data_IF_443138496304
#
_entry.id   IF_443138496304
#
_cell.length_a   1.000
_cell.length_b   1.000
_cell.length_c   1.000
_cell.angle_alpha   90.00
_cell.angle_beta   90.00
_cell.angle_gamma   90.00
#
_symmetry.space_group_name_H-M   'P 1'
#
loop_
_entity.id
_entity.type
_entity.pdbx_description
1 polymer ?
#
# COMPACT_ATOMS: atom_id res chain seq x y z
N UNK A 1 3.46 5.61 -14.24
CA UNK A 1 3.86 5.62 -15.69
C UNK A 1 2.37 5.51 -16.68
N UNK A 2 2.09 6.72 -17.38
CA UNK A 2 0.74 6.13 -18.27
C UNK A 2 1.07 5.82 -19.29
N UNK A 3 0.02 4.42 -19.62
CA UNK A 3 0.10 4.50 -20.36
C UNK A 3 -1.00 4.95 -21.48
N UNK A 4 -0.18 5.82 -22.31
CA UNK A 4 -0.64 6.60 -23.36
C UNK A 4 -0.52 5.45 -24.18
N UNK A 5 -1.65 5.07 -25.11
CA UNK A 5 -1.60 4.91 -26.56
C UNK A 5 -2.54 3.73 -26.97
N UNK A 6 -3.62 3.23 -27.41
CA UNK A 6 -4.60 2.51 -27.91
C UNK A 6 -6.01 1.98 -26.64
N UNK A 7 -6.44 2.37 -26.60
CA UNK A 7 -7.68 2.30 -25.58
C UNK A 7 -8.68 2.03 -27.27
N UNK A 8 -8.59 0.44 -27.26
CA UNK A 8 -9.71 0.45 -28.24
C UNK A 8 -11.15 -0.31 -27.87
N UNK A 9 -12.34 0.28 -27.82
CA UNK A 9 -13.48 -0.47 -27.59
C UNK A 9 -13.55 -1.11 -28.44
N UNK A 10 -13.82 -2.32 -28.08
CA UNK A 10 -14.70 -3.23 -28.97
C UNK A 10 -16.57 -2.93 -28.97
N UNK A 11 -17.39 -3.58 -29.95
CA UNK A 11 -18.61 -3.51 -30.03
C UNK A 11 -19.51 -4.01 -28.83
N UNK A 12 -18.85 -4.56 -27.94
CA UNK A 12 -19.59 -4.95 -26.40
C UNK A 12 -19.19 -3.96 -25.01
N UNK A 13 -18.47 -2.93 -25.65
CA UNK A 13 -18.08 -2.02 -24.61
C UNK A 13 -17.11 -2.24 -23.59
N UNK A 14 -16.10 -3.51 -24.24
CA UNK A 14 -14.62 -3.93 -23.42
C UNK A 14 -13.77 -2.56 -24.00
N UNK A 15 -12.75 -2.40 -23.02
CA UNK A 15 -11.52 -1.75 -23.70
C UNK A 15 -10.50 -2.65 -23.73
N UNK A 16 -9.73 -2.36 -24.34
CA UNK A 16 -8.94 -3.26 -24.39
C UNK A 16 -7.56 -2.25 -24.19
N UNK A 17 -6.30 -2.49 -23.35
CA UNK A 17 -5.43 -1.85 -23.54
C UNK A 17 -3.99 -2.35 -24.30
N UNK A 18 -3.46 -1.56 -24.75
CA UNK A 18 -1.98 -2.33 -25.43
C UNK A 18 -0.75 -1.66 -24.16
N UNK A 19 -0.41 -2.92 -23.57
CA UNK A 19 0.70 -2.17 -22.72
C UNK A 19 1.52 -2.48 -23.46
N UNK A 20 2.31 -1.69 -24.36
CA UNK A 20 3.83 -2.09 -25.34
C UNK A 20 4.87 -1.94 -24.39
N UNK A 21 5.37 -1.93 -23.21
CA UNK A 21 6.65 -1.88 -22.72
C UNK A 21 6.59 -1.99 -21.53
N UNK A 22 6.39 -2.73 -20.81
CA UNK A 22 6.98 -2.97 -19.19
C UNK A 22 8.22 -3.62 -19.32
N UNK A 23 8.88 -3.05 -18.54
CA UNK A 23 10.28 -2.82 -17.52
C UNK A 23 10.84 -4.52 -18.00
N UNK A 24 10.04 -5.82 -17.78
CA UNK A 24 10.53 -6.86 -17.90
C UNK A 24 10.00 -7.74 -19.08
N UNK A 25 9.09 -7.13 -20.10
CA UNK A 25 8.96 -7.63 -21.33
C UNK A 25 7.53 -8.91 -20.94
N UNK A 26 7.14 -9.14 -20.10
CA UNK A 26 5.99 -9.80 -19.80
C UNK A 26 4.71 -9.36 -19.80
N UNK A 27 4.43 -10.10 -21.27
CA UNK A 27 3.26 -9.56 -22.08
C UNK A 27 1.67 -10.29 -21.72
N UNK A 28 1.70 -9.76 -20.53
CA UNK A 28 0.32 -10.67 -19.95
C UNK A 28 -0.73 -9.68 -20.12
N UNK A 29 -1.32 -10.22 -20.79
CA UNK A 29 -2.35 -9.84 -21.69
C UNK A 29 -4.01 -9.94 -20.72
N UNK A 30 -4.07 -9.78 -19.96
CA UNK A 30 -5.48 -9.81 -19.19
C UNK A 30 -6.74 -8.70 -19.59
N UNK A 31 -7.81 -9.03 -20.30
CA UNK A 31 -8.61 -8.51 -20.52
C UNK A 31 -9.21 -7.46 -18.84
N UNK A 32 -8.72 -6.45 -18.94
CA UNK A 32 -9.54 -5.53 -17.82
C UNK A 32 -10.82 -5.37 -17.74
N UNK A 33 -11.68 -6.29 -17.13
CA UNK A 33 -13.17 -5.81 -17.18
C UNK A 33 -13.73 -4.37 -16.49
N UNK A 34 -13.82 -3.56 -17.06
CA UNK A 34 -14.21 -2.01 -16.53
C UNK A 34 -15.35 -2.47 -15.32
N UNK A 35 -15.78 -2.51 -14.32
CA UNK A 35 -16.72 -2.27 -13.23
C UNK A 35 -17.39 -1.38 -13.24
N UNK A 36 -17.87 -1.04 -13.63
CA UNK A 36 -18.49 0.48 -13.44
C UNK A 36 -19.49 0.52 -11.99
N UNK A 37 -18.62 0.49 -10.84
CA UNK A 37 -19.26 -0.17 -9.25
C UNK A 37 -19.19 1.55 -8.55
N UNK A 38 -19.93 0.85 -7.30
CA UNK A 38 -20.41 2.28 -6.34
C UNK A 38 -19.07 2.20 -6.09
N UNK A 39 -18.49 3.66 -5.28
CA UNK A 39 -17.21 4.05 -4.83
C UNK A 39 -16.69 3.09 -3.46
N UNK A 40 -17.34 1.85 -2.69
CA UNK A 40 -17.56 1.07 -1.92
C UNK A 40 -17.32 -0.16 -2.56
N UNK A 41 -17.27 -0.29 -3.70
CA UNK A 41 -17.12 -1.13 -4.32
C UNK A 41 -15.97 -1.94 -4.43
N UNK A 42 -15.33 -2.74 -3.90
CA UNK A 42 -14.18 -3.57 -4.24
C UNK A 42 -13.88 -4.98 -4.84
N UNK A 43 -14.03 -4.91 -5.47
CA UNK A 43 -13.92 -6.25 -6.55
C UNK A 43 -13.07 -7.62 -5.52
N UNK A 44 -13.47 -8.66 -5.45
CA UNK A 44 -13.14 -9.60 -4.93
C UNK A 44 -11.70 -9.83 -5.12
N UNK A 45 -10.68 -9.58 -6.24
CA UNK A 45 -9.63 -9.95 -6.21
C UNK A 45 -8.87 -8.46 -5.56
N UNK A 46 -9.61 -7.41 -5.58
CA UNK A 46 -9.06 -6.26 -5.17
C UNK A 46 -9.03 -6.47 -3.15
N UNK A 47 -9.90 -7.17 -2.92
CA UNK A 47 -9.57 -7.18 -1.43
C UNK A 47 -8.37 -8.23 -1.58
N UNK A 48 -7.93 -9.36 -2.13
CA UNK A 48 -7.15 -10.21 -1.75
C UNK A 48 -5.97 -9.34 -1.74
N UNK A 49 -5.81 -8.75 -3.14
CA UNK A 49 -4.53 -7.82 -3.10
C UNK A 49 -4.16 -6.93 -1.85
N UNK A 50 -5.27 -5.88 -1.43
CA UNK A 50 -5.25 -5.11 -0.49
C UNK A 50 -5.05 -5.82 0.96
N UNK A 51 -5.59 -7.16 0.88
CA UNK A 51 -5.01 -7.98 2.41
C UNK A 51 -3.53 -8.60 2.18
N UNK A 52 -3.07 -9.01 1.12
CA UNK A 52 -1.78 -9.56 0.65
C UNK A 52 -0.79 -8.15 1.32
N UNK A 53 -1.35 -7.36 0.45
CA UNK A 53 -0.17 -5.92 0.63
C UNK A 53 0.00 -5.06 2.38
N UNK A 54 -0.91 -5.15 2.56
CA UNK A 54 -1.17 -4.86 4.15
C UNK A 54 -0.38 -5.99 4.85
N UNK A 55 -0.50 -6.98 4.83
CA UNK A 55 0.01 -8.48 5.28
C UNK A 55 1.60 -8.43 4.88
N UNK A 56 1.86 -8.16 3.68
CA UNK A 56 3.52 -7.73 3.72
C UNK A 56 4.10 -6.27 4.19
N UNK A 57 3.57 -5.56 3.86
CA UNK A 57 3.85 -4.47 5.16
C UNK A 57 3.74 -4.77 6.37
N UNK A 58 2.71 -5.21 7.05
CA UNK A 58 2.83 -5.89 8.90
C UNK A 58 4.68 -6.21 8.47
N UNK A 59 4.47 -7.32 8.18
CA UNK A 59 5.55 -8.04 7.78
C UNK A 59 6.87 -7.60 7.63
N UNK A 60 7.08 -6.59 6.83
CA UNK A 60 7.95 -5.55 6.53
C UNK A 60 8.41 -4.74 7.76
N UNK A 61 7.10 -3.88 8.05
CA UNK A 61 7.39 -3.01 9.52
C UNK A 61 8.06 -4.30 10.57
N UNK A 62 7.46 -4.93 10.90
CA UNK A 62 7.84 -5.76 11.92
C UNK A 62 9.34 -6.27 11.89
N UNK A 63 9.62 -6.79 10.67
CA UNK A 63 10.90 -7.39 9.98
C UNK A 63 12.05 -6.04 10.44
N UNK A 64 11.79 -4.35 10.35
CA UNK A 64 12.65 -3.56 10.38
C UNK A 64 12.63 -2.96 11.23
N UNK A 65 11.13 -3.49 12.59
CA UNK A 65 11.72 -3.27 14.33
C UNK A 65 12.86 -4.34 14.70
N UNK A 66 12.65 -5.34 14.79
CA UNK A 66 13.61 -6.36 15.04
C UNK A 66 14.74 -5.97 14.07
N UNK A 67 15.25 -5.53 13.92
CA UNK A 67 16.60 -4.77 12.81
C UNK A 67 17.14 -6.10 11.81
N UNK A 68 16.18 -6.68 11.11
CA UNK A 68 15.82 -7.64 10.28
C UNK A 68 17.20 -9.02 10.40
N UNK A 69 17.74 -9.34 9.54
CA UNK A 69 18.69 -10.41 10.41
C UNK A 69 19.96 -10.31 11.20
N UNK A 70 19.97 -9.09 11.09
CA UNK A 70 21.01 -8.72 12.06
C UNK A 70 20.92 -8.67 13.70
N UNK A 71 19.36 -8.08 13.71
CA UNK A 71 18.77 -8.35 14.97
C UNK A 71 18.91 -9.77 15.72
N UNK A 72 19.63 -10.22 15.07
CA UNK A 72 19.17 -12.04 15.94
C UNK A 72 20.50 -11.70 16.72
N UNK A 73 21.59 -11.18 16.42
CA UNK A 73 22.48 -11.06 17.23
C UNK A 73 22.70 -10.06 18.46
N UNK A 74 21.46 -9.18 17.94
CA UNK A 74 21.16 -7.81 19.16
C UNK A 74 20.20 -8.39 20.44
N UNK A 75 19.30 -9.26 19.92
CA UNK A 75 18.34 -9.88 20.70
C UNK A 75 18.63 -11.02 21.73
N UNK A 76 20.19 -11.27 21.70
CA UNK A 76 20.29 -12.99 22.29
C UNK A 76 20.27 -13.98 21.75
N UNK A 77 19.65 -13.40 20.70
CA UNK A 77 18.89 -15.46 19.54
C UNK A 77 18.06 -15.58 18.75
N UNK A 78 17.75 -16.90 18.53
CA UNK A 78 16.70 -16.97 17.15
C UNK A 78 15.16 -16.70 17.92
N UNK A 79 15.15 -17.33 19.16
CA UNK A 79 13.59 -17.65 19.68
C UNK A 79 13.55 -16.14 20.48
N UNK A 80 14.35 -15.21 20.79
CA UNK A 80 14.25 -13.89 20.98
C UNK A 80 13.63 -13.24 20.01
N UNK A 81 14.42 -13.11 18.52
CA UNK A 81 13.97 -12.28 17.48
C UNK A 81 12.74 -12.85 16.76
N UNK A 82 12.51 -14.13 17.30
CA UNK A 82 10.93 -14.36 16.44
C UNK A 82 10.04 -13.72 17.79
N UNK A 83 10.29 -13.80 18.76
CA UNK A 83 8.92 -13.63 19.92
C UNK A 83 9.15 -12.44 19.53
N UNK A 84 9.87 -11.06 19.75
CA UNK A 84 9.79 -10.27 19.32
C UNK A 84 9.04 -9.42 17.87
N UNK A 85 9.63 -10.34 17.20
CA UNK A 85 9.05 -9.81 15.47
C UNK A 85 7.42 -10.85 15.81
N UNK A 86 6.86 -11.18 16.10
CA UNK A 86 5.69 -12.05 16.28
C UNK A 86 4.64 -11.00 17.12
N UNK A 87 5.29 -10.73 18.53
CA UNK A 87 4.69 -9.34 19.10
C UNK A 87 4.63 -8.50 18.50
N UNK A 88 5.32 -7.79 17.59
CA UNK A 88 5.16 -6.42 16.89
C UNK A 88 4.08 -6.62 15.89
N UNK A 89 4.02 -7.51 14.96
CA UNK A 89 2.65 -8.25 13.96
C UNK A 89 1.59 -7.24 14.51
N UNK A 90 1.06 -7.84 15.59
CA UNK A 90 -0.69 -7.23 15.90
C UNK A 90 -0.72 -5.20 15.96
N UNK A 91 0.69 -5.03 16.32
CA UNK A 91 0.72 -3.30 16.67
C UNK A 91 1.28 -2.93 15.07
N UNK A 92 1.99 -3.77 14.83
CA UNK A 92 2.57 -3.25 13.06
C UNK A 92 1.10 -2.96 12.11
N UNK A 93 0.27 -4.32 11.86
CA UNK A 93 -1.25 -4.75 11.34
C UNK A 93 -2.06 -3.20 12.24
N UNK A 94 -1.73 -2.62 12.99
CA UNK A 94 -3.27 -1.53 13.35
C UNK A 94 -2.63 -0.30 13.28
N UNK A 95 -1.03 0.05 12.67
CA UNK A 95 -0.69 0.53 12.33
C UNK A 95 -0.92 0.83 11.32
N UNK A 96 -0.58 0.54 9.99
CA UNK A 96 -0.90 -0.01 8.81
C UNK A 96 -1.52 0.44 7.88
N UNK A 97 -2.66 -1.31 8.46
CA UNK A 97 -3.65 -1.67 7.91
C UNK A 97 -4.58 -0.38 7.67
N UNK A 98 -5.37 0.48 8.70
CA UNK A 98 -5.80 1.43 8.52
C UNK A 98 -5.28 2.83 7.85
N UNK A 99 -4.34 2.66 7.80
CA UNK A 99 -3.44 3.81 6.89
C UNK A 99 -3.06 3.62 5.56
N UNK A 100 -3.58 2.01 5.04
CA UNK A 100 -3.01 1.54 3.81
C UNK A 100 -4.30 1.84 3.04
N UNK A 101 -5.56 1.40 3.70
CA UNK A 101 -6.85 1.39 3.42
C UNK A 101 -6.98 2.81 2.87
N UNK A 102 -6.82 4.06 4.31
CA UNK A 102 -7.32 5.05 3.37
C UNK A 102 -6.75 5.97 2.75
N UNK A 103 -5.59 5.15 2.40
CA UNK A 103 -4.16 5.44 0.84
C UNK A 103 -5.05 5.23 -0.18
N UNK A 104 -5.43 3.78 -0.24
CA UNK A 104 -6.10 3.12 -1.88
C UNK A 104 -7.31 4.07 -1.74
N UNK A 105 -8.21 4.43 -0.74
CA UNK A 105 -9.82 5.13 -0.67
C UNK A 105 -9.26 6.42 -1.33
N UNK A 106 -7.99 7.31 -1.17
CA UNK A 106 -7.33 8.46 -1.40
C UNK A 106 -7.70 8.40 -2.88
N UNK A 107 -6.99 7.51 -3.57
CA UNK A 107 -6.78 7.18 -5.13
C UNK A 107 -8.37 7.21 -5.70
N UNK A 108 -9.09 6.26 -4.74
CA UNK A 108 -10.36 5.98 -5.63
C UNK A 108 -11.18 7.24 -5.36
N UNK A 109 -11.31 8.28 -4.37
CA UNK A 109 -12.05 9.03 -4.61
C UNK A 109 -11.59 10.01 -5.37
N UNK A 110 -10.42 10.40 -5.85
CA UNK A 110 -10.04 11.79 -6.98
C UNK A 110 -10.34 11.11 -8.28
N UNK A 111 -10.02 9.61 -8.52
CA UNK A 111 -10.09 8.94 -9.44
C UNK A 111 -11.88 8.88 -9.83
N UNK A 112 -12.58 8.63 -9.05
CA UNK A 112 -14.09 9.01 -9.55
C UNK A 112 -14.47 10.44 -9.54
N UNK A 113 -13.99 11.58 -8.62
CA UNK A 113 -14.21 12.69 -9.40
C UNK A 113 -14.15 13.10 -10.50
N UNK A 114 -13.28 12.44 -11.39
CA UNK A 114 -12.94 12.41 -12.79
C UNK A 114 -13.47 11.40 -13.52
N UNK A 115 -14.79 10.82 -12.83
CA UNK A 115 -15.38 9.82 -13.88
C UNK A 115 -14.67 8.63 -14.10
N UNK A 116 -13.06 8.11 -13.08
CA UNK A 116 -12.80 7.38 -14.05
C UNK A 116 -12.65 5.95 -12.62
N UNK A 117 -12.29 4.81 -13.25
CA UNK A 117 -12.74 4.18 -12.40
C UNK A 117 -11.12 3.32 -11.94
N UNK A 118 -10.55 3.74 -10.37
CA UNK A 118 -9.12 2.79 -9.64
C UNK A 118 -9.30 1.59 -9.09
N UNK A 119 -8.70 0.57 -9.60
CA UNK A 119 -8.21 -0.33 -8.17
C UNK A 119 -6.60 -0.95 -8.04
N UNK A 120 -6.66 -1.06 -6.82
CA UNK A 120 -5.25 -1.56 -6.54
C UNK A 120 -4.79 -2.81 -6.73
N UNK A 121 -3.63 -3.08 -7.09
CA UNK A 121 -2.76 -3.94 -8.05
C UNK A 121 -1.64 -4.49 -7.21
N UNK A 122 -1.95 -5.68 -7.00
CA UNK A 122 -0.32 -6.13 -5.91
C UNK A 122 0.56 -6.33 -7.33
N UNK A 123 1.67 -6.08 -7.21
CA UNK A 123 3.06 -6.61 -7.99
C UNK A 123 3.60 -7.45 -6.70
N UNK A 124 3.82 -8.94 -6.73
CA UNK A 124 4.20 -9.87 -6.04
C UNK A 124 5.59 -9.84 -6.30
N UNK A 125 6.22 -8.83 -7.26
CA UNK A 125 7.74 -9.35 -7.66
C UNK A 125 8.54 -8.16 -6.82
N UNK A 126 7.82 -7.06 -6.30
CA UNK A 126 7.56 -5.46 -5.75
C UNK A 126 7.55 -6.31 -3.93
N UNK A 127 6.68 -6.65 -3.93
CA UNK A 127 6.68 -7.54 -2.46
C UNK A 127 8.22 -8.32 -2.00
N UNK A 128 7.80 -9.54 -2.78
CA UNK A 128 8.83 -10.02 -2.27
C UNK A 128 10.08 -9.61 -2.45
N UNK A 129 10.71 -8.79 -3.21
CA UNK A 129 11.85 -7.93 -3.24
C UNK A 129 12.09 -7.26 -1.92
N UNK A 130 11.02 -6.31 -1.51
CA UNK A 130 11.34 -5.27 -0.66
C UNK A 130 11.13 -6.41 0.61
N UNK A 131 10.25 -7.42 1.14
CA UNK A 131 10.36 -8.24 2.21
C UNK A 131 12.31 -8.76 2.30
N UNK A 132 12.41 -8.79 1.41
CA UNK A 132 14.24 -9.60 1.36
C UNK A 132 14.61 -8.61 1.02
N UNK A 133 15.17 -7.14 0.94
CA UNK A 133 15.95 -6.04 1.53
C UNK A 133 15.63 -5.77 2.78
N UNK A 134 14.46 -5.55 2.82
CA UNK A 134 14.02 -5.26 4.54
C UNK A 134 14.72 -5.93 5.78
N UNK A 135 14.45 -7.69 5.33
CA UNK A 135 15.07 -9.04 6.22
C UNK A 135 16.69 -8.41 6.18
N UNK A 136 17.07 -8.36 5.14
CA UNK A 136 18.69 -8.36 4.70
C UNK A 136 19.30 -7.50 4.90
N UNK A 137 18.85 -6.48 5.05
CA UNK A 137 19.61 -5.02 5.71
C UNK A 137 18.70 -3.99 6.52
N UNK A 138 17.68 -4.35 6.95
CA UNK A 138 16.94 -3.53 7.81
C UNK A 138 16.43 -2.18 7.09
N UNK A 139 16.28 -2.13 6.36
CA UNK A 139 16.48 -1.06 5.71
C UNK A 139 14.60 -1.11 4.57
N UNK A 140 13.70 -0.42 4.75
CA UNK A 140 12.60 -0.47 4.03
C UNK A 140 12.29 0.13 2.45
N UNK A 141 12.47 -0.73 1.68
CA UNK A 141 12.48 -0.30 0.46
C UNK A 141 11.33 -1.13 -0.16
N UNK A 142 10.26 -1.15 -0.33
CA UNK A 142 9.03 -1.69 -0.73
C UNK A 142 8.19 -0.61 -1.97
N UNK A 143 7.84 -1.75 -2.91
CA UNK A 143 6.87 -1.09 -3.73
C UNK A 143 5.34 -2.43 -4.05
N UNK A 144 4.60 -1.86 -3.08
CA UNK A 144 3.58 -3.20 -2.79
C UNK A 144 2.72 -3.24 -4.28
N UNK A 145 2.55 -2.60 -5.02
CA UNK A 145 1.70 -2.41 -6.46
C UNK A 145 1.22 -1.29 -6.83
N UNK A 146 0.21 -1.12 -7.70
CA UNK A 146 -0.44 0.42 -8.76
C UNK A 146 -1.45 -0.04 -8.21
N UNK A 147 -1.83 1.44 -8.32
CA UNK A 147 -3.51 1.76 -8.65
C UNK A 147 -3.47 1.65 -10.12
N UNK A 148 -4.13 0.92 -10.85
CA UNK A 148 -4.71 0.91 -11.87
C UNK A 148 -5.86 1.73 -12.27
N UNK A 149 -5.83 2.80 -13.43
CA UNK A 149 -6.87 3.68 -13.45
C UNK A 149 -7.34 3.36 -14.83
N UNK A 150 -8.63 2.72 -14.65
CA UNK A 150 -8.83 3.22 -16.08
C UNK A 150 -10.08 3.93 -16.33
N UNK A 151 -10.08 4.45 -17.69
CA UNK A 151 -10.83 6.24 -17.99
C UNK A 151 -9.99 6.77 -18.85
N UNK A 152 -10.48 7.79 -19.55
CA UNK A 152 -9.87 8.46 -20.07
C UNK A 152 -9.68 9.77 -19.23
N UNK A 153 -8.45 10.11 -18.69
CA UNK A 153 -7.70 11.17 -18.06
C UNK A 153 -6.27 11.77 -18.95
N UNK A 154 -6.32 12.95 -18.45
CA UNK A 154 -5.29 14.27 -18.52
C UNK A 154 -3.81 13.37 -17.44
N UNK A 155 -3.14 13.98 -18.44
CA UNK A 155 -1.58 14.27 -17.37
C UNK A 155 -2.39 14.62 -15.87
N UNK A 156 -2.69 16.13 -15.84
CA UNK A 156 -3.24 16.77 -14.52
C UNK A 156 -3.74 15.79 -13.93
N UNK A 157 -4.87 15.05 -13.83
CA UNK A 157 -5.46 14.48 -13.24
C UNK A 157 -5.32 13.47 -12.85
N UNK A 158 -4.15 12.48 -14.00
CA UNK A 158 -3.52 11.18 -13.24
C UNK A 158 -2.61 11.70 -12.24
N UNK A 159 -1.93 13.30 -12.04
CA UNK A 159 -0.91 13.23 -11.13
C UNK A 159 -1.89 13.93 -10.19
N UNK A 160 -3.04 14.53 -9.66
CA UNK A 160 -4.06 14.44 -8.44
C UNK A 160 -4.55 13.30 -8.19
N UNK A 161 -4.88 12.37 -8.77
CA UNK A 161 -4.97 10.63 -8.31
C UNK A 161 -4.04 10.29 -7.92
N UNK A 162 -2.80 10.16 -8.64
CA UNK A 162 -1.22 10.26 -7.97
C UNK A 162 -1.06 10.68 -6.04
N UNK A 163 -1.10 11.57 -6.65
CA UNK A 163 -1.47 12.81 -5.33
C UNK A 163 -2.30 12.13 -3.62
N UNK A 164 -2.99 11.66 -4.05
CA UNK A 164 -4.35 11.67 -3.03
C UNK A 164 -3.84 10.70 -2.28
N UNK A 165 -3.48 9.70 -2.42
CA UNK A 165 -3.19 8.49 -1.32
C UNK A 165 -1.63 9.29 -0.66
N UNK A 166 -0.41 9.67 -1.05
CA UNK A 166 0.29 10.17 -0.04
C UNK A 166 -0.48 11.49 0.60
N UNK A 167 -1.49 12.23 -0.14
CA UNK A 167 -1.86 13.37 1.20
C UNK A 167 -2.69 12.59 1.83
N UNK A 168 -3.59 11.63 2.03
CA UNK A 168 -4.21 11.07 2.96
C UNK A 168 -3.10 10.87 4.26
N UNK A 169 -2.08 10.09 3.91
CA UNK A 169 -1.53 9.96 4.82
C UNK A 169 -0.61 11.02 5.28
N UNK A 170 -0.09 11.93 4.52
CA UNK A 170 0.33 13.48 4.94
C UNK A 170 -0.59 14.16 6.25
N UNK A 171 -2.43 13.73 5.49
CA UNK A 171 -3.44 13.97 6.57
C UNK A 171 -3.37 13.53 8.31
N UNK A 172 -3.50 11.93 7.74
CA UNK A 172 -3.28 11.24 9.30
C UNK A 172 -1.90 11.35 10.12
N UNK A 173 -0.75 11.75 9.61
CA UNK A 173 -0.20 12.63 10.03
C UNK A 173 -0.28 13.42 10.89
N UNK A 174 -0.29 14.41 10.51
CA UNK A 174 -0.85 15.54 10.89
C UNK A 174 -2.19 15.81 12.05
N UNK A 175 -2.91 15.00 12.01
CA UNK A 175 -3.67 14.68 13.30
C UNK A 175 -2.96 14.08 14.14
N UNK A 176 -2.32 12.78 13.38
CA UNK A 176 -1.38 11.87 14.70
C UNK A 176 -0.52 12.54 15.28
N UNK A 177 -0.25 13.87 15.35
CA UNK A 177 1.10 15.06 16.23
C UNK A 177 0.33 14.97 17.57
N UNK A 178 -1.05 15.79 17.44
CA UNK A 178 -0.99 16.35 18.23
C UNK A 178 -1.99 15.36 19.72
N UNK A 179 -2.64 14.22 18.64
CA UNK A 179 -2.98 13.21 19.53
C UNK A 179 -1.61 12.27 20.36
N UNK A 180 -0.84 12.29 19.30
CA UNK A 180 0.54 11.52 20.45
C UNK A 180 1.00 12.27 21.40
N UNK A 181 0.90 13.58 20.78
CA UNK A 181 1.24 14.60 22.08
C UNK A 181 0.35 14.61 23.28
N UNK A 182 -0.81 14.32 22.85
CA UNK A 182 -2.01 14.74 23.91
C UNK A 182 -1.59 13.50 25.08
N UNK A 183 -1.50 12.26 24.34
CA UNK A 183 -1.56 10.62 24.79
C UNK A 183 -0.08 11.17 26.04
N UNK A 184 0.97 10.93 24.96
CA UNK A 184 2.01 11.23 26.24
C UNK A 184 2.31 12.39 27.08
N UNK A 185 1.72 13.70 27.36
CA UNK A 185 1.43 14.49 28.52
C UNK A 185 0.35 13.89 29.44
N UNK A 186 -0.44 13.62 28.72
CA UNK A 186 -1.90 12.73 30.19
C UNK A 186 -1.11 11.63 30.60
N UNK A 187 -0.17 10.75 30.49
CA UNK A 187 0.37 9.64 30.36
C UNK A 187 0.90 10.08 32.33
N UNK A 188 0.37 9.53 33.00
CA UNK A 188 0.62 9.83 34.65
C UNK A 188 2.68 9.44 34.36
N UNK A 189 3.59 10.26 34.94
CA UNK A 189 4.74 10.41 34.84
C UNK A 189 5.23 9.23 36.40
N UNK A 190 6.06 8.71 35.98
CA UNK A 190 6.16 7.69 37.14
C UNK A 190 6.73 8.28 38.38
N UNK A 191 7.11 9.75 38.37
CA UNK A 191 6.96 10.38 39.94
C UNK A 191 5.61 10.48 40.21
N UNK A 192 4.80 10.07 39.63
CA UNK A 192 3.37 10.48 40.64
C UNK A 192 2.70 8.99 41.19
N UNK A 193 3.15 8.08 40.90
CA UNK A 193 3.53 6.39 41.39
C UNK A 193 4.19 6.42 42.63
N UNK A 194 4.60 7.44 43.48
CA UNK A 194 5.25 7.07 44.80
C UNK A 194 4.96 8.50 45.74
#
# INVERSE_FOLDING_TARGET
MCIRDSAQTAPNGTIHFDTRGGFLGINNRQPVELHKGKLWHFSEEEKHHLFLATAAFTLALGLLRVGGFFGLQLQGGFNSWVAMLLLSMPVMCIAVGPAFLLHEIGHKLVAKKYGCWAEFRVDPGGLKLGIAIVALTGFLFMAPGAVMVAGLVTRRQNGHIAIAGPAVNFGLFLVGIPLGGCLLYTSPSPRDLY
#
